data_IF_368219465844
#
_entry.id   IF_368219465844
#
_cell.length_a   1.000
_cell.length_b   1.000
_cell.length_c   1.000
_cell.angle_alpha   90.00
_cell.angle_beta   90.00
_cell.angle_gamma   90.00
#
_symmetry.space_group_name_H-M   'P 1'
#
loop_
_entity.id
_entity.type
_entity.pdbx_description
1 polymer ?
#
# COMPACT_ATOMS: atom_id res chain seq x y z
N UNK A 1 -12.58 -9.76 -3.54
CA UNK A 1 -12.26 -8.33 -3.58
C UNK A 1 -13.23 -8.43 -4.60
N UNK A 2 -14.32 -6.99 -4.05
CA UNK A 2 -15.76 -6.07 -4.86
C UNK A 2 -14.54 -5.00 -5.68
N UNK A 3 -15.32 -5.02 -7.01
CA UNK A 3 -14.58 -3.74 -7.56
C UNK A 3 -15.56 -2.56 -7.14
N UNK A 4 -14.64 -1.37 -6.83
CA UNK A 4 -15.21 -0.10 -6.70
C UNK A 4 -15.40 0.73 -7.63
N UNK A 5 -16.77 0.35 -8.25
CA UNK A 5 -17.45 0.72 -9.02
C UNK A 5 -17.29 2.46 -9.53
N UNK A 6 -17.48 3.14 -8.22
CA UNK A 6 -17.63 4.88 -7.83
C UNK A 6 -15.78 5.07 -7.86
N UNK A 7 -15.29 4.70 -7.62
CA UNK A 7 -13.78 4.69 -7.35
C UNK A 7 -13.39 4.79 -9.23
N UNK A 8 -13.68 3.19 -10.13
CA UNK A 8 -12.47 3.02 -11.34
C UNK A 8 -13.41 3.89 -12.39
N UNK A 9 -13.68 5.46 -12.78
CA UNK A 9 -14.55 5.88 -13.29
C UNK A 9 -13.17 6.05 -14.65
N UNK A 10 -11.98 6.78 -14.77
CA UNK A 10 -11.01 7.03 -15.29
C UNK A 10 -10.59 5.72 -16.15
N UNK A 11 -10.23 5.84 -17.38
CA UNK A 11 -9.15 4.71 -18.18
C UNK A 11 -7.86 4.53 -17.32
N UNK A 12 -7.13 5.67 -17.00
CA UNK A 12 -6.17 5.29 -16.09
C UNK A 12 -6.61 5.00 -14.30
N UNK A 13 -7.59 4.91 -13.94
CA UNK A 13 -7.80 4.32 -12.63
C UNK A 13 -8.45 2.89 -12.69
N UNK A 14 -8.67 2.15 -14.18
CA UNK A 14 -9.15 1.20 -14.61
C UNK A 14 -8.01 -0.01 -14.96
N UNK A 15 -6.62 0.60 -15.40
CA UNK A 15 -6.11 0.37 -16.03
C UNK A 15 -4.65 -0.16 -14.34
N UNK A 16 -4.40 0.76 -13.56
CA UNK A 16 -3.68 0.66 -12.14
C UNK A 16 -5.10 -0.72 -11.45
N UNK A 17 -6.22 -0.50 -11.46
CA UNK A 17 -6.75 -1.75 -11.17
C UNK A 17 -6.66 -2.78 -11.26
N UNK A 18 -6.57 -3.15 -12.50
CA UNK A 18 -6.74 -4.15 -13.50
C UNK A 18 -5.24 -4.80 -13.34
N UNK A 19 -4.02 -4.04 -12.99
CA UNK A 19 -2.54 -4.93 -13.03
C UNK A 19 -2.76 -5.03 -11.56
N UNK A 20 -3.16 -4.07 -10.93
CA UNK A 20 -2.46 -4.44 -9.25
C UNK A 20 -3.15 -5.46 -8.40
N UNK A 21 -4.88 -5.61 -9.05
CA UNK A 21 -5.74 -6.19 -8.29
C UNK A 21 -5.75 -7.69 -8.54
N UNK A 22 -5.04 -8.59 -9.06
CA UNK A 22 -5.10 -9.72 -9.38
C UNK A 22 -3.62 -10.02 -8.59
N UNK A 23 -2.45 -9.42 -8.76
CA UNK A 23 -1.40 -9.37 -7.77
C UNK A 23 -1.76 -10.02 -6.38
N UNK A 24 -2.46 -8.39 -5.91
CA UNK A 24 -2.76 -8.20 -4.52
C UNK A 24 -3.56 -9.90 -3.95
N UNK A 25 -4.55 -9.81 -5.01
CA UNK A 25 -5.26 -11.34 -4.62
C UNK A 25 -4.14 -12.73 -4.51
N UNK A 26 -3.17 -13.01 -5.27
CA UNK A 26 -2.14 -13.82 -5.48
C UNK A 26 -1.65 -13.45 -4.33
N UNK A 27 -1.50 -12.20 -3.70
CA UNK A 27 -0.29 -12.18 -2.38
C UNK A 27 -1.49 -12.23 -0.97
N UNK A 28 -2.76 -11.91 -1.22
CA UNK A 28 -3.52 -12.35 0.11
C UNK A 28 -3.98 -13.64 0.62
N UNK A 29 -4.09 -14.37 -0.78
CA UNK A 29 -4.42 -15.75 -0.19
C UNK A 29 -3.64 -16.78 0.58
N UNK A 30 -2.50 -16.41 0.88
CA UNK A 30 -1.52 -17.00 1.47
C UNK A 30 -1.74 -16.21 2.56
N UNK A 31 -2.54 -14.91 3.21
CA UNK A 31 -2.19 -13.95 4.41
C UNK A 31 -3.20 -14.59 5.68
N UNK A 32 -3.38 -14.75 6.68
CA UNK A 32 -4.97 -15.06 7.19
C UNK A 32 -5.47 -13.38 7.04
N UNK A 33 -6.06 -12.98 5.97
CA UNK A 33 -6.77 -11.89 5.92
C UNK A 33 -8.28 -11.95 6.14
N UNK A 34 -9.13 -11.00 7.15
CA UNK A 34 -9.94 -10.93 7.19
C UNK A 34 -10.69 -10.04 6.35
N UNK A 35 -9.98 -8.53 5.95
CA UNK A 35 -10.52 -7.51 5.31
C UNK A 35 -9.61 -6.96 4.79
N UNK A 36 -10.12 -6.01 3.56
CA UNK A 36 -8.88 -5.19 2.91
C UNK A 36 -10.06 -4.14 2.14
N UNK A 37 -9.19 -2.89 2.72
CA UNK A 37 -10.01 -1.45 2.41
C UNK A 37 -9.03 -0.69 1.28
N UNK A 38 -9.80 0.23 0.15
CA UNK A 38 -8.88 0.29 -0.79
C UNK A 38 -9.15 2.23 -0.18
N UNK A 39 -7.71 2.63 0.21
CA UNK A 39 -7.78 3.90 0.82
C UNK A 39 -6.62 5.02 0.33
N UNK A 40 -6.27 5.53 0.51
CA UNK A 40 -5.78 7.11 0.43
C UNK A 40 -5.72 7.84 -1.02
N UNK A 41 -5.31 8.15 -1.55
CA UNK A 41 -5.24 9.35 -3.11
C UNK A 41 -6.21 8.31 -4.36
N UNK A 42 -6.47 7.19 -4.05
CA UNK A 42 -7.41 6.17 -4.81
C UNK A 42 -8.74 6.59 -4.40
N UNK A 43 -9.42 6.51 -3.22
CA UNK A 43 -10.07 6.72 -3.06
C UNK A 43 -10.88 8.28 -2.63
N UNK A 44 -9.78 9.17 -3.20
CA UNK A 44 -10.71 10.65 -3.08
C UNK A 44 -11.18 10.77 -4.65
N UNK A 45 -11.22 12.19 -5.08
CA UNK A 45 -12.10 12.92 -5.66
C UNK A 45 -10.58 12.84 -7.22
N UNK A 46 -9.31 12.73 -6.95
CA UNK A 46 -8.48 12.91 -7.19
C UNK A 46 -8.33 11.65 -8.68
N UNK A 47 -8.15 12.86 -9.97
CA UNK A 47 -8.25 12.18 -11.23
C UNK A 47 -7.17 11.36 -11.42
N UNK A 48 -6.18 11.99 -10.96
CA UNK A 48 -4.64 11.10 -11.64
C UNK A 48 -4.50 10.65 -9.83
N UNK A 49 -4.65 9.67 -9.74
CA UNK A 49 -3.77 9.02 -8.07
C UNK A 49 -2.49 8.21 -8.13
N UNK A 50 -1.42 8.40 -7.37
CA UNK A 50 -0.14 8.01 -7.93
C UNK A 50 -0.01 6.72 -7.85
N UNK A 51 -0.98 5.73 -6.82
CA UNK A 51 -0.91 4.56 -6.41
C UNK A 51 -1.97 4.01 -6.10
N UNK A 52 -2.17 3.09 -5.54
CA UNK A 52 -3.77 2.47 -4.50
C UNK A 52 -3.04 1.58 -4.03
N UNK A 53 -3.56 2.30 -2.38
CA UNK A 53 -3.26 1.92 -1.37
C UNK A 53 -4.31 1.03 -0.94
N UNK A 54 -3.55 0.15 -0.18
CA UNK A 54 -4.35 -1.22 0.59
C UNK A 54 -4.38 -1.11 1.83
N UNK A 55 -5.60 -0.82 2.87
CA UNK A 55 -5.30 -1.39 4.32
C UNK A 55 -5.88 -2.94 4.60
N UNK A 56 -5.06 -3.66 4.84
CA UNK A 56 -5.08 -4.97 5.29
C UNK A 56 -5.50 -5.33 6.63
N UNK A 57 -6.37 -5.68 7.17
CA UNK A 57 -6.99 -6.70 8.61
C UNK A 57 -6.48 -7.71 7.99
N UNK A 58 -5.42 -8.14 9.04
CA UNK A 58 -4.67 -9.41 9.63
C UNK A 58 -5.64 -9.99 10.91
N UNK A 59 -6.16 -11.43 10.48
CA UNK A 59 -6.29 -11.83 11.92
C UNK A 59 -5.04 -12.27 12.67
N UNK A 60 -5.25 -12.03 13.80
CA UNK A 60 -4.20 -11.98 15.02
C UNK A 60 -4.84 -13.08 15.65
N UNK A 61 -3.96 -14.06 16.10
CA UNK A 61 -4.44 -15.13 17.49
C UNK A 61 -4.66 -14.06 18.13
N UNK A 62 -5.72 -13.97 18.87
CA UNK A 62 -6.70 -13.51 20.01
C UNK A 62 -6.12 -14.06 21.13
N UNK A 63 -5.47 -12.63 21.67
CA UNK A 63 -5.17 -12.30 23.03
C UNK A 63 -4.50 -10.78 23.42
N UNK A 64 -4.23 -10.14 22.08
CA UNK A 64 -2.95 -8.76 22.37
C UNK A 64 -3.95 -7.62 21.79
N UNK A 65 -5.53 -7.67 22.78
CA UNK A 65 -6.44 -6.62 22.63
C UNK A 65 -5.96 -4.79 22.80
N UNK A 66 -4.76 -5.08 23.30
CA UNK A 66 -4.69 -3.99 23.40
C UNK A 66 -2.68 -3.40 22.61
N UNK A 67 -2.51 -4.09 21.93
CA UNK A 67 -1.59 -3.48 20.94
C UNK A 67 -1.89 -2.72 19.75
N UNK A 68 -1.25 -1.64 19.39
CA UNK A 68 -1.82 -0.65 19.07
C UNK A 68 -0.88 -0.37 17.63
N UNK A 69 -0.34 -1.38 17.30
CA UNK A 69 0.66 -1.25 16.14
C UNK A 69 -0.25 -1.79 14.47
N UNK A 70 0.57 -1.04 13.45
CA UNK A 70 0.40 -1.46 12.34
C UNK A 70 1.55 -2.06 11.70
N UNK A 71 1.77 -2.42 10.78
CA UNK A 71 3.02 -2.26 10.32
C UNK A 71 2.76 -1.52 8.39
N UNK A 72 2.75 -0.61 7.54
CA UNK A 72 3.07 -0.36 6.37
C UNK A 72 3.90 -1.25 5.34
N UNK A 73 3.14 -2.14 4.40
CA UNK A 73 4.06 -2.64 3.79
C UNK A 73 4.10 -2.29 2.19
N UNK A 74 4.97 -1.85 1.39
CA UNK A 74 5.04 -1.55 -0.04
C UNK A 74 5.92 -2.13 -0.77
N UNK A 75 5.31 -2.50 -1.54
CA UNK A 75 5.70 -3.67 -3.21
C UNK A 75 6.16 -2.78 -4.56
N UNK A 76 7.16 -2.25 -4.28
CA UNK A 76 7.54 -2.10 -5.63
C UNK A 76 7.89 -2.77 -6.34
N UNK A 77 8.14 -2.40 -7.74
CA UNK A 77 8.84 -3.20 -9.21
C UNK A 77 10.16 -3.23 -8.70
N UNK A 78 10.92 -4.40 -9.15
CA UNK A 78 12.40 -4.58 -8.92
C UNK A 78 12.97 -3.80 -10.51
N UNK A 79 12.62 -2.53 -10.46
CA UNK A 79 13.18 -1.88 -12.09
C UNK A 79 13.32 -0.03 -11.68
N UNK A 80 13.60 0.33 -12.73
CA UNK A 80 14.50 1.80 -12.92
C UNK A 80 12.85 2.80 -11.86
N UNK A 81 11.62 1.81 -12.36
CA UNK A 81 10.47 2.85 -10.79
C UNK A 81 10.92 2.61 -9.39
N UNK A 82 11.05 1.32 -8.99
CA UNK A 82 11.34 0.61 -7.98
C UNK A 82 12.12 1.66 -7.01
N UNK A 83 13.62 1.71 -8.02
CA UNK A 83 14.69 2.78 -7.41
C UNK A 83 13.82 4.21 -7.13
N UNK A 84 13.06 4.54 -7.97
CA UNK A 84 12.75 6.07 -7.48
C UNK A 84 11.72 5.88 -6.43
N UNK A 85 10.78 5.14 -6.32
CA UNK A 85 10.28 4.59 -4.89
C UNK A 85 11.12 4.80 -3.91
N UNK A 86 12.02 3.91 -3.74
CA UNK A 86 13.21 3.89 -2.78
C UNK A 86 13.21 5.49 -2.55
N UNK A 87 13.96 6.23 -3.43
CA UNK A 87 14.73 7.78 -3.25
C UNK A 87 13.38 8.41 -2.41
N UNK A 88 12.07 8.25 -3.02
CA UNK A 88 10.63 9.16 -2.37
C UNK A 88 11.03 8.52 -1.27
N UNK A 89 11.03 7.29 -0.82
CA UNK A 89 10.67 6.82 0.57
C UNK A 89 11.63 8.09 1.51
N UNK A 90 12.72 7.66 1.13
CA UNK A 90 13.89 8.31 1.81
C UNK A 90 13.95 9.91 2.08
N UNK A 91 12.96 10.52 1.18
CA UNK A 91 13.16 11.96 0.63
C UNK A 91 11.81 12.22 2.13
N UNK A 92 10.78 11.46 2.30
CA UNK A 92 9.55 11.37 2.54
C UNK A 92 9.99 11.02 4.17
N UNK A 93 10.88 10.18 4.40
CA UNK A 93 11.14 10.00 5.63
C UNK A 93 12.13 10.92 6.35
N UNK A 94 13.02 11.55 5.53
CA UNK A 94 13.62 13.32 5.94
C UNK A 94 12.39 14.58 6.02
N UNK A 95 11.77 14.46 5.47
CA UNK A 95 10.91 15.18 5.47
C UNK A 95 9.81 15.13 6.89
N UNK A 96 9.18 14.29 6.60
CA UNK A 96 8.75 14.07 8.28
C UNK A 96 8.92 13.93 9.39
N UNK A 97 10.37 13.23 9.00
CA UNK A 97 11.33 13.12 10.55
C UNK A 97 12.65 13.53 11.04
N UNK A 98 12.89 14.23 9.69
CA UNK A 98 14.25 14.64 10.07
C UNK A 98 15.46 14.26 9.88
N UNK A 99 16.59 14.65 9.26
CA UNK A 99 17.79 13.82 8.66
C UNK A 99 18.29 12.84 9.62
N UNK A 100 18.34 13.03 10.95
CA UNK A 100 19.12 12.05 12.22
C UNK A 100 17.95 11.33 12.39
N UNK A 101 16.72 11.57 12.43
CA UNK A 101 16.07 10.60 13.43
C UNK A 101 14.86 9.48 12.94
N UNK A 102 15.43 8.88 11.77
CA UNK A 102 15.33 7.61 10.82
C UNK A 102 16.21 7.01 10.70
N UNK A 103 16.29 5.47 10.00
CA UNK A 103 17.32 4.87 9.83
C UNK A 103 16.64 4.08 8.53
N UNK A 104 17.34 3.75 7.51
CA UNK A 104 16.79 2.51 6.72
C UNK A 104 17.74 1.95 6.02
N UNK A 105 17.10 0.58 6.70
CA UNK A 105 17.84 -0.50 7.24
C UNK A 105 17.39 -1.23 5.96
N UNK A 106 18.61 -2.35 5.02
CA UNK A 106 18.41 -3.50 4.01
C UNK A 106 18.29 -4.74 5.02
N UNK A 107 17.60 -5.16 5.06
CA UNK A 107 17.81 -6.53 5.80
C UNK A 107 17.20 -8.00 5.00
N UNK A 108 17.78 -7.79 3.93
CA UNK A 108 17.87 -9.10 2.66
C UNK A 108 18.55 -8.52 2.14
#
# INVERSE_FOLDING_TARGET
>A
MKKPVKLIVSQYRKDMWREMVPNLKKMLKHLPVEEVYVIGSFSSKKQRPADIDFMVLFKTKEKQNNEKWSFDFVVAPNNKHGKFVLDDVERWMRQKYGKKNFEITRIL
#
